data_IF_088233125576
#
_entry.id   IF_088233125576
#
_cell.length_a   1.000
_cell.length_b   1.000
_cell.length_c   1.000
_cell.angle_alpha   90.00
_cell.angle_beta   90.00
_cell.angle_gamma   90.00
#
_symmetry.space_group_name_H-M   'P 1'
#
loop_
_entity.id
_entity.type
_entity.pdbx_description
1 polymer ?
#
# COMPACT_ATOMS: atom_id res chain seq x y z
N UNK A 1 8.84 -19.64 -8.11
CA UNK A 1 9.02 -19.11 -6.75
C UNK A 1 10.60 -18.77 -6.69
N UNK A 2 10.78 -17.76 -5.36
CA UNK A 2 11.94 -16.90 -5.59
C UNK A 2 12.28 -16.58 -4.57
N UNK A 3 13.59 -16.79 -4.22
CA UNK A 3 14.16 -16.16 -2.35
C UNK A 3 14.46 -15.57 -2.97
N UNK A 4 14.33 -14.54 -1.73
CA UNK A 4 15.19 -12.75 -1.43
C UNK A 4 15.89 -12.57 -0.39
N UNK A 5 17.14 -12.32 -0.04
CA UNK A 5 18.10 -11.55 1.38
C UNK A 5 17.39 -10.92 1.86
N UNK A 6 17.60 -10.46 3.44
CA UNK A 6 17.26 -9.56 3.98
C UNK A 6 17.64 -8.36 3.12
N UNK A 7 16.36 -7.15 3.16
CA UNK A 7 16.79 -5.76 2.52
C UNK A 7 16.67 -6.03 1.09
N UNK A 8 16.21 -6.64 0.14
CA UNK A 8 16.09 -7.22 -1.34
C UNK A 8 14.80 -6.40 -1.49
N UNK A 9 14.92 -5.91 -2.54
CA UNK A 9 13.49 -5.10 -2.84
C UNK A 9 12.95 -5.64 -4.11
N UNK A 10 11.84 -6.24 -3.94
CA UNK A 10 10.53 -7.01 -4.30
C UNK A 10 10.44 -6.43 -5.67
N UNK A 11 9.74 -5.08 -5.59
CA UNK A 11 8.62 -4.66 -6.44
C UNK A 11 9.05 -2.81 -5.86
N UNK A 12 8.88 -2.10 -6.58
CA UNK A 12 8.74 -0.45 -6.20
C UNK A 12 7.46 0.07 -6.17
N UNK A 13 7.10 1.27 -5.24
CA UNK A 13 6.23 1.98 -5.72
C UNK A 13 6.28 2.53 -6.77
N UNK A 14 5.34 2.88 -7.55
CA UNK A 14 4.92 3.11 -8.73
C UNK A 14 5.17 2.31 -10.23
N UNK A 15 5.95 1.20 -9.41
CA UNK A 15 6.28 0.08 -10.83
C UNK A 15 4.92 -0.30 -11.78
N UNK A 16 5.31 -0.76 -13.02
CA UNK A 16 3.56 -1.54 -13.24
C UNK A 16 3.36 -2.63 -12.76
N UNK A 17 2.12 -3.08 -12.30
CA UNK A 17 1.95 -4.36 -11.46
C UNK A 17 1.51 -4.98 -12.15
N UNK A 18 2.58 -6.37 -13.19
CA UNK A 18 1.48 -7.25 -14.15
C UNK A 18 1.24 -8.75 -13.38
N UNK A 19 1.26 -8.72 -11.54
CA UNK A 19 1.94 -10.13 -10.84
C UNK A 19 0.76 -9.42 -9.48
N UNK A 20 0.72 -10.12 -8.39
CA UNK A 20 0.85 -10.63 -7.34
C UNK A 20 2.01 -11.53 -6.72
N UNK A 21 2.16 -11.39 -5.33
CA UNK A 21 2.88 -12.78 -4.44
C UNK A 21 1.86 -13.14 -3.70
N UNK A 22 2.65 -14.66 -3.76
CA UNK A 22 2.03 -15.42 -2.15
C UNK A 22 3.40 -15.28 -1.31
N UNK A 23 3.57 -15.13 0.06
CA UNK A 23 4.38 -15.28 0.69
C UNK A 23 4.25 -16.50 1.19
N UNK A 24 5.34 -17.42 1.21
CA UNK A 24 5.31 -18.69 1.81
C UNK A 24 5.91 -19.15 2.83
N UNK A 25 7.48 -18.03 3.06
CA UNK A 25 8.13 -17.78 3.59
C UNK A 25 8.48 -16.98 4.15
N UNK A 26 9.22 -16.21 5.68
CA UNK A 26 9.84 -15.01 5.86
C UNK A 26 8.45 -13.69 6.11
N UNK A 27 9.40 -12.76 5.95
CA UNK A 27 8.83 -11.34 6.05
C UNK A 27 8.46 -10.28 4.98
N UNK A 28 8.15 -9.56 4.57
CA UNK A 28 7.89 -8.31 3.72
C UNK A 28 7.49 -7.30 4.33
N UNK A 29 8.35 -6.12 4.29
CA UNK A 29 8.00 -4.96 4.81
C UNK A 29 7.18 -3.74 3.41
N UNK A 30 6.36 -3.37 3.82
CA UNK A 30 5.31 -2.95 3.08
C UNK A 30 5.64 -1.01 3.37
N UNK A 31 6.43 -0.43 2.37
CA UNK A 31 6.80 1.25 2.29
C UNK A 31 6.07 1.94 1.56
N UNK A 32 6.18 3.48 1.88
CA UNK A 32 6.35 4.33 1.03
C UNK A 32 7.11 5.11 1.47
N UNK A 33 7.61 5.83 -0.09
CA UNK A 33 8.51 6.80 0.17
C UNK A 33 9.68 6.15 0.29
N UNK A 34 9.99 4.97 0.34
CA UNK A 34 11.14 4.16 0.81
C UNK A 34 12.12 4.16 0.26
N UNK A 35 13.41 4.65 0.98
CA UNK A 35 14.64 4.96 1.06
C UNK A 35 14.83 6.81 0.66
N UNK A 36 14.07 7.66 1.57
CA UNK A 36 14.00 8.85 1.47
C UNK A 36 13.63 9.33 2.87
N UNK A 37 13.55 10.22 2.85
CA UNK A 37 13.49 11.32 4.60
C UNK A 37 12.27 10.87 4.77
N UNK A 38 11.33 10.41 3.75
CA UNK A 38 9.64 10.64 4.23
C UNK A 38 9.69 8.62 4.50
N UNK A 39 10.65 8.00 4.08
CA UNK A 39 10.17 6.96 4.34
C UNK A 39 9.09 6.14 5.50
N UNK A 40 8.14 5.66 5.78
CA UNK A 40 6.62 5.42 6.27
C UNK A 40 6.32 3.82 5.64
N UNK A 41 7.12 2.94 7.44
CA UNK A 41 6.42 1.38 6.47
C UNK A 41 4.64 1.39 6.96
N UNK A 42 4.23 1.14 6.15
CA UNK A 42 2.65 0.78 6.11
C UNK A 42 2.17 -0.83 6.99
N UNK A 43 2.93 -1.20 6.90
CA UNK A 43 3.02 -2.80 6.93
C UNK A 43 4.14 -3.92 7.56
N UNK A 44 4.03 -4.95 7.88
CA UNK A 44 4.69 -6.05 7.82
C UNK A 44 3.47 -7.24 7.49
N UNK A 45 4.70 -7.89 6.31
CA UNK A 45 3.59 -9.01 5.88
C UNK A 45 4.08 -10.41 5.88
N UNK A 46 3.75 -11.87 6.61
CA UNK A 46 4.13 -12.37 7.47
C UNK A 46 3.78 -13.39 5.61
N UNK A 47 4.49 -15.15 5.46
CA UNK A 47 3.82 -16.20 5.86
C UNK A 47 2.80 -16.17 5.84
N UNK A 48 1.94 -17.16 4.41
CA UNK A 48 0.30 -17.53 4.46
C UNK A 48 -0.21 -15.90 4.13
N UNK A 49 0.31 -14.89 3.13
CA UNK A 49 -0.16 -13.19 3.31
C UNK A 49 0.70 -13.36 1.55
N UNK A 50 -0.53 -12.53 0.93
CA UNK A 50 -0.53 -11.63 -0.42
C UNK A 50 0.01 -10.44 -0.38
N UNK A 51 0.55 -9.62 -1.11
CA UNK A 51 1.52 -8.54 -1.73
C UNK A 51 1.12 -8.17 -2.92
N UNK A 52 0.62 -7.18 -3.72
CA UNK A 52 0.87 -6.48 -4.84
C UNK A 52 -0.44 -7.52 -6.19
N UNK A 53 -1.47 -7.36 -4.84
CA UNK A 53 -2.70 -8.09 -5.60
C UNK A 53 -3.56 -7.07 -5.72
N UNK A 54 -3.37 -5.43 -5.39
CA UNK A 54 -3.98 -4.55 -5.58
C UNK A 54 -3.84 -4.14 -7.38
N UNK A 55 -2.42 -3.47 -7.75
CA UNK A 55 -2.06 -3.86 -8.54
C UNK A 55 -2.22 -5.07 -10.13
N UNK A 56 -2.75 -6.00 -9.03
CA UNK A 56 -3.21 -7.12 -10.61
C UNK A 56 -4.68 -6.90 -10.40
N UNK A 57 -5.26 -6.59 -9.87
CA UNK A 57 -6.68 -6.27 -10.16
C UNK A 57 -7.41 -5.11 -10.54
N UNK A 58 -6.98 -3.57 -10.23
CA UNK A 58 -7.21 -3.14 -11.10
C UNK A 58 -5.94 -1.82 -11.87
N UNK A 59 -5.19 -2.80 -12.65
CA UNK A 59 -4.45 -2.70 -13.38
C UNK A 59 -4.00 -0.88 -12.93
N UNK A 60 -3.68 -0.71 -11.56
CA UNK A 60 -2.78 0.25 -11.16
C UNK A 60 -1.73 0.14 -10.57
N UNK A 61 -0.35 1.22 -11.16
CA UNK A 61 1.25 1.13 -10.25
C UNK A 61 1.03 0.38 -8.98
N UNK A 62 2.11 -0.04 -8.42
CA UNK A 62 2.30 -0.31 -6.93
C UNK A 62 2.42 0.78 -6.26
N UNK A 63 1.09 0.32 -5.15
CA UNK A 63 0.80 1.81 -4.46
C UNK A 63 1.81 1.90 -3.06
N UNK A 64 2.90 0.75 -2.92
CA UNK A 64 3.66 0.92 -1.92
C UNK A 64 5.34 0.40 -2.57
N UNK A 65 6.09 0.11 -1.70
CA UNK A 65 7.78 -1.00 -1.77
C UNK A 65 7.60 -1.67 -0.82
N UNK A 66 7.91 -2.99 -1.80
CA UNK A 66 7.92 -3.75 -0.85
C UNK A 66 9.03 -4.49 -1.19
N UNK A 67 9.67 -5.15 0.56
CA UNK A 67 11.10 -4.96 0.90
C UNK A 67 10.92 -6.32 1.75
N UNK A 68 11.90 -7.80 1.24
CA UNK A 68 12.05 -8.71 2.28
C UNK A 68 12.73 -8.16 3.10
N UNK A 69 12.58 -9.15 4.85
CA UNK A 69 12.41 -8.44 5.67
C UNK A 69 13.90 -9.78 6.83
N UNK A 70 14.14 -10.44 5.91
CA UNK A 70 14.78 -11.42 6.49
C UNK A 70 15.81 -12.45 5.53
N UNK A 71 16.80 -13.06 5.55
CA UNK A 71 16.71 -13.73 4.54
C UNK A 71 16.09 -15.29 4.76
N UNK A 72 16.06 -15.37 3.30
CA UNK A 72 15.36 -16.85 3.33
C UNK A 72 13.84 -16.45 2.86
N UNK A 73 13.09 -15.20 2.78
CA UNK A 73 11.89 -14.67 2.21
C UNK A 73 11.80 -15.24 0.91
N UNK A 74 10.77 -16.33 0.58
CA UNK A 74 10.19 -16.68 -0.26
C UNK A 74 8.54 -16.18 -0.67
N UNK A 75 8.85 -16.03 -1.76
CA UNK A 75 7.45 -15.66 -2.52
C UNK A 75 7.51 -16.40 -3.85
N UNK A 76 5.87 -17.17 -4.23
CA UNK A 76 5.38 -16.91 -5.62
C UNK A 76 5.11 -16.25 -6.01
N UNK A 77 6.03 -15.90 -7.25
CA UNK A 77 4.33 -14.79 -7.93
C UNK A 77 3.76 -15.41 -9.24
N UNK A 78 2.29 -14.60 -9.39
CA UNK A 78 1.18 -14.98 -9.56
C UNK A 78 0.61 -13.89 -10.37
N UNK A 79 0.78 -14.07 -12.00
CA UNK A 79 0.59 -13.26 -12.99
C UNK A 79 -0.63 -13.23 -13.51
N UNK A 80 -1.47 -12.61 -14.21
CA UNK A 80 -2.73 -12.71 -14.69
C UNK A 80 -2.93 -14.15 -15.34
N UNK A 81 -1.96 -14.47 -15.78
CA UNK A 81 -2.42 -15.99 -16.76
C UNK A 81 -2.38 -16.90 -15.69
N UNK A 82 -1.83 -17.20 -14.81
CA UNK A 82 -1.37 -17.45 -13.58
C UNK A 82 -2.95 -17.73 -12.46
N UNK A 83 -3.11 -16.46 -12.59
CA UNK A 83 -3.84 -16.30 -11.37
C UNK A 83 -5.56 -17.29 -11.35
N UNK A 84 -6.35 -17.52 -12.59
CA UNK A 84 -7.56 -18.65 -12.22
C UNK A 84 -6.60 -19.87 -12.10
N UNK A 85 -5.69 -20.28 -12.28
CA UNK A 85 -5.07 -22.20 -12.02
C UNK A 85 -4.58 -22.01 -10.51
N UNK A 86 -4.15 -20.69 -10.55
CA UNK A 86 -3.55 -21.04 -8.82
C UNK A 86 -4.65 -20.69 -8.04
N UNK A 87 -5.71 -20.20 -7.95
CA UNK A 87 -7.00 -20.07 -7.10
C UNK A 87 -8.01 -21.40 -7.47
N UNK A 88 -8.03 -21.90 -8.61
CA UNK A 88 -8.96 -23.09 -8.63
C UNK A 88 -9.10 -24.05 -7.79
N UNK A 89 -7.78 -25.06 -7.67
CA UNK A 89 -7.16 -25.35 -6.60
C UNK A 89 -6.80 -25.12 -5.37
N UNK A 90 -7.57 -24.05 -4.96
CA UNK A 90 -7.02 -23.18 -3.49
C UNK A 90 -8.19 -22.30 -2.95
N UNK A 91 -9.90 -22.38 -3.67
CA UNK A 91 -10.33 -21.35 -3.58
C UNK A 91 -10.47 -20.87 -2.33
N UNK A 92 -10.32 -21.04 -0.71
CA UNK A 92 -9.77 -20.74 0.53
C UNK A 92 -9.07 -19.09 0.22
N UNK A 93 -7.91 -19.43 -0.10
CA UNK A 93 -6.71 -18.71 -0.75
C UNK A 93 -7.08 -17.25 -1.22
N UNK A 94 -8.50 -17.20 -1.95
CA UNK A 94 -8.76 -16.16 -2.65
C UNK A 94 -9.76 -15.46 -1.68
N UNK A 95 -10.17 -16.26 -0.69
CA UNK A 95 -10.76 -15.56 0.62
C UNK A 95 -10.01 -14.79 1.65
N UNK A 96 -8.66 -15.40 1.44
CA UNK A 96 -7.85 -14.72 2.36
C UNK A 96 -7.35 -13.52 1.93
N UNK A 97 -7.25 -13.13 0.32
CA UNK A 97 -6.91 -11.97 0.12
C UNK A 97 -8.24 -10.74 0.12
N UNK A 98 -9.78 -11.49 0.18
CA UNK A 98 -10.27 -10.30 0.87
C UNK A 98 -10.76 -10.29 2.15
N UNK A 99 -10.24 -10.94 2.85
CA UNK A 99 -10.30 -10.53 4.37
C UNK A 99 -8.92 -9.94 4.62
N UNK A 100 -7.89 -9.71 3.98
CA UNK A 100 -6.64 -8.86 3.91
C UNK A 100 -7.36 -7.13 3.47
N UNK A 101 -7.88 -7.58 2.25
CA UNK A 101 -8.64 -6.08 1.67
C UNK A 101 -9.73 -5.40 2.61
N UNK A 102 -10.80 -6.45 3.40
CA UNK A 102 -11.41 -6.00 4.17
C UNK A 102 -10.76 -5.45 5.03
N UNK A 103 -9.80 -6.08 6.03
CA UNK A 103 -8.75 -5.54 7.43
C UNK A 103 -8.03 -4.75 6.67
N UNK A 104 -7.86 -4.04 5.52
CA UNK A 104 -7.25 -2.70 5.23
C UNK A 104 -8.62 -1.54 5.32
N UNK A 105 -9.34 -2.01 4.32
CA UNK A 105 -10.24 -0.93 4.26
C UNK A 105 -10.75 -0.70 6.15
N UNK A 106 -11.17 -1.41 6.70
CA UNK A 106 -11.20 -1.19 8.31
C UNK A 106 -10.18 -0.45 8.98
N UNK A 107 -8.83 -0.71 8.98
CA UNK A 107 -7.72 -0.04 9.44
C UNK A 107 -7.79 1.70 8.63
N UNK A 108 -7.51 1.63 7.37
CA UNK A 108 -7.83 3.21 6.87
C UNK A 108 -8.71 3.96 7.34
N UNK A 109 -10.35 3.47 7.45
CA UNK A 109 -11.17 3.83 8.06
C UNK A 109 -11.39 4.26 9.51
N UNK A 110 -10.31 3.35 10.36
CA UNK A 110 -10.32 3.57 11.79
C UNK A 110 -9.59 5.13 11.73
N UNK A 111 -8.43 4.97 11.30
CA UNK A 111 -6.84 6.42 10.54
C UNK A 111 -8.00 7.34 10.33
N UNK A 112 -8.48 7.43 8.87
CA UNK A 112 -9.24 8.58 8.97
C UNK A 112 -10.38 8.90 9.96
N UNK A 113 -10.73 8.17 10.40
CA UNK A 113 -12.14 8.79 11.73
C UNK A 113 -10.73 9.58 13.01
N UNK A 114 -9.75 9.10 13.50
CA UNK A 114 -8.97 9.33 14.45
C UNK A 114 -8.73 10.94 14.01
N UNK A 115 -8.40 10.69 12.60
CA UNK A 115 -7.61 12.24 12.03
C UNK A 115 -8.96 13.16 11.95
N UNK A 116 -10.18 12.64 11.32
CA UNK A 116 -11.45 13.47 11.55
C UNK A 116 -11.52 14.37 13.33
N UNK A 117 -11.30 13.12 14.16
CA UNK A 117 -11.60 13.68 15.49
C UNK A 117 -10.73 14.69 16.32
N UNK A 118 -9.43 14.71 15.86
CA UNK A 118 -8.10 15.04 16.17
C UNK A 118 -8.15 16.55 15.63
N UNK A 119 -8.53 16.40 14.19
CA UNK A 119 -8.88 18.47 13.59
C UNK A 119 -10.44 18.85 13.98
N UNK A 120 -11.38 18.26 14.22
CA UNK A 120 -12.69 18.78 15.10
C UNK A 120 -12.37 19.01 16.43
N UNK A 121 -11.18 18.18 17.50
CA UNK A 121 -10.77 19.07 18.66
C UNK A 121 -10.20 20.12 18.66
N UNK A 122 -9.32 20.54 17.26
CA UNK A 122 -8.41 21.89 17.31
C UNK A 122 -9.29 22.69 16.62
N UNK A 123 -10.48 22.70 15.99
CA UNK A 123 -10.86 23.56 15.71
C UNK A 123 -12.09 23.86 16.87
N UNK A 124 -12.36 23.08 17.75
CA UNK A 124 -12.67 23.48 19.55
C UNK A 124 -11.90 24.42 20.48
N UNK A 125 -10.49 24.25 19.88
CA UNK A 125 -9.59 24.63 20.96
C UNK A 125 -9.16 26.23 20.75
N UNK A 126 -9.71 26.96 20.07
CA UNK A 126 -9.41 28.63 19.20
C UNK A 126 -9.63 29.53 20.94
N UNK A 127 -9.64 28.69 22.03
CA UNK A 127 -9.14 29.70 23.02
C UNK A 127 -7.99 29.16 23.65
N UNK A 128 -7.04 28.31 23.23
CA UNK A 128 -5.84 28.02 24.39
C UNK A 128 -4.55 28.67 23.41
N UNK A 129 -3.19 29.04 24.40
CA UNK A 129 -2.50 29.40 24.10
C UNK A 129 -1.45 29.11 22.74
N UNK A 130 -1.24 30.31 22.14
CA UNK A 130 -0.86 29.89 20.41
C UNK A 130 0.74 28.85 20.27
N UNK A 131 1.27 29.01 20.97
CA UNK A 131 2.21 27.79 21.14
C UNK A 131 1.56 26.22 20.78
N UNK A 132 0.92 25.91 21.26
CA UNK A 132 0.39 24.03 20.97
C UNK A 132 -0.32 23.94 20.21
N UNK A 133 -1.01 25.32 19.55
CA UNK A 133 -1.75 25.43 18.83
C UNK A 133 -1.39 24.93 17.33
N UNK A 134 0.30 26.26 17.11
CA UNK A 134 0.91 25.80 15.84
C UNK A 134 1.74 24.56 15.84
N UNK A 135 1.99 23.85 16.99
CA UNK A 135 2.45 22.43 16.67
C UNK A 135 1.26 21.17 16.02
N UNK A 136 0.55 20.87 16.78
CA UNK A 136 -1.08 20.66 16.83
C UNK A 136 -1.29 20.92 14.98
N UNK A 137 -1.54 22.01 14.90
CA UNK A 137 -2.06 22.38 13.63
C UNK A 137 -0.86 22.08 11.89
N UNK A 138 0.30 22.32 12.66
CA UNK A 138 1.47 21.53 11.66
C UNK A 138 1.53 19.71 11.63
N UNK A 139 1.16 18.73 12.67
CA UNK A 139 1.00 18.15 12.74
C UNK A 139 -0.30 16.94 11.82
N UNK A 140 -1.40 18.00 12.00
CA UNK A 140 -2.71 17.58 11.32
C UNK A 140 -2.44 18.22 9.99
N UNK A 141 -1.86 19.57 9.99
CA UNK A 141 -1.32 20.00 8.10
C UNK A 141 -0.82 18.40 7.54
N UNK A 142 0.31 18.05 8.10
CA UNK A 142 1.27 17.68 7.30
C UNK A 142 0.17 15.90 7.37
N UNK A 143 -0.55 15.26 8.23
CA UNK A 143 -1.56 14.28 7.97
C UNK A 143 -2.76 14.56 7.04
N UNK A 144 -2.72 15.73 6.81
CA UNK A 144 -3.71 15.88 5.92
C UNK A 144 -3.28 15.97 4.24
N UNK A 145 -2.24 16.68 4.85
CA UNK A 145 -1.26 16.93 3.05
C UNK A 145 -1.01 15.24 2.42
N UNK A 146 -0.61 14.23 3.68
CA UNK A 146 -0.03 12.79 3.35
C UNK A 146 -1.47 12.34 2.41
N UNK A 147 -2.62 12.27 3.32
CA UNK A 147 -3.64 11.73 2.73
C UNK A 147 -4.14 12.39 1.38
N UNK A 148 -4.03 13.82 1.58
CA UNK A 148 -4.47 14.34 0.17
C UNK A 148 -3.79 14.29 -1.23
N UNK A 149 -2.32 13.78 -0.70
CA UNK A 149 -1.54 13.43 -2.12
C UNK A 149 -1.90 11.73 -2.27
N UNK A 150 -2.24 11.18 -1.17
CA UNK A 150 -2.84 9.65 -1.36
C UNK A 150 -4.16 10.00 -2.36
N UNK A 151 -5.07 10.49 -1.79
CA UNK A 151 -6.22 10.78 -3.05
C UNK A 151 -6.54 10.94 -4.28
N UNK A 152 -5.17 12.33 -3.76
CA UNK A 152 -5.50 12.94 -5.21
C UNK A 152 -4.52 11.90 -6.25
N UNK A 153 -3.58 11.08 -6.14
CA UNK A 153 -3.33 9.60 -6.95
C UNK A 153 -4.22 9.35 -7.54
N UNK A 154 -5.68 8.73 -6.37
CA UNK A 154 -6.45 7.72 -6.22
C UNK A 154 -7.39 8.66 -7.35
N UNK A 155 -7.88 9.81 -7.28
CA UNK A 155 -8.74 10.58 -7.88
C UNK A 155 -8.54 10.96 -9.34
N UNK A 156 -6.91 11.08 -9.28
CA UNK A 156 -6.62 11.49 -10.98
C UNK A 156 -6.25 9.77 -11.82
N UNK A 157 -6.13 8.68 -11.37
CA UNK A 157 -6.32 7.62 -11.58
C UNK A 157 -7.94 7.41 -12.25
N UNK A 158 -9.15 7.75 -11.21
CA UNK A 158 -10.48 7.48 -11.29
C UNK A 158 -10.89 8.28 -12.04
N UNK A 159 -10.63 9.10 -12.56
CA UNK A 159 -11.01 10.58 -13.54
C UNK A 159 -10.05 9.97 -14.78
N UNK A 160 -9.42 9.43 -14.97
CA UNK A 160 -8.70 9.28 -16.40
C UNK A 160 -7.56 10.32 -16.42
N UNK A 161 -7.44 11.02 -15.88
CA UNK A 161 -6.35 12.82 -16.26
C UNK A 161 -5.26 12.09 -16.25
N UNK A 162 -4.67 10.21 -15.45
CA UNK A 162 -3.04 10.00 -15.65
C UNK A 162 -3.46 9.26 -16.82
N UNK A 163 -2.97 10.31 -17.80
CA UNK A 163 -2.46 9.30 -19.63
C UNK A 163 -0.92 8.55 -19.08
N UNK A 164 -1.20 7.63 -19.00
CA UNK A 164 0.44 6.77 -19.47
C UNK A 164 0.28 6.63 -21.02
N UNK A 165 1.45 7.33 -21.52
CA UNK A 165 1.68 7.35 -22.62
C UNK A 165 1.74 5.55 -23.03
N UNK A 166 0.50 4.78 -23.68
CA UNK A 166 0.22 3.73 -24.19
C UNK A 166 1.74 3.95 -24.89
N UNK A 167 2.53 2.66 -25.13
CA UNK A 167 3.14 2.61 -25.93
C UNK A 167 3.08 1.46 -26.78
N UNK A 168 2.93 1.98 -28.08
CA UNK A 168 2.08 0.43 -28.79
C UNK A 168 3.26 -0.25 -29.32
N UNK A 169 4.61 -0.31 -29.55
CA UNK A 169 5.39 -1.10 -30.42
C UNK A 169 6.44 -2.11 -28.87
N UNK A 170 6.04 -3.02 -28.68
CA UNK A 170 6.39 -4.23 -28.06
C UNK A 170 5.56 -5.09 -28.30
N UNK A 171 5.14 -5.74 -29.49
CA UNK A 171 4.64 -7.44 -30.19
C UNK A 171 5.92 -7.74 -30.72
#
# INVERSE_FOLDING_TARGET
MKTYKKNDIIFKQGDYADSMFDITAGSVGIYVAYGTEHENRLAVLEAGHFLGEMGLIDNFPRSATAVALEDGTTLVKIGEKEFSGYFSDRPERLLEIMRQLSARVRSQTRDYKAACRILESLRQTEDEPAERSKTLQSEAKSLLDSYNETMNMVNRYADGSMFFPFYPDQF
#
